data_IF_452897407823
#
_entry.id   IF_452897407823
#
_cell.length_a   1.000
_cell.length_b   1.000
_cell.length_c   1.000
_cell.angle_alpha   90.00
_cell.angle_beta   90.00
_cell.angle_gamma   90.00
#
_symmetry.space_group_name_H-M   'P 1'
#
loop_
_entity.id
_entity.type
_entity.pdbx_description
1 polymer ?
#
# COMPACT_ATOMS: atom_id res chain seq x y z
N UNK A 1 10.04 10.25 16.23
CA UNK A 1 10.64 9.77 15.49
C UNK A 1 9.12 9.59 14.22
N UNK A 2 9.31 9.65 12.69
CA UNK A 2 8.17 9.83 11.52
C UNK A 2 7.79 8.08 11.86
N UNK A 3 6.74 8.37 11.67
CA UNK A 3 5.68 6.88 11.49
C UNK A 3 5.86 6.71 9.85
N UNK A 4 6.27 5.19 9.35
CA UNK A 4 5.51 5.09 8.35
C UNK A 4 4.28 5.48 7.64
N UNK A 5 4.06 6.25 6.27
CA UNK A 5 3.02 6.34 5.86
C UNK A 5 2.23 5.54 5.28
N UNK A 6 1.09 5.11 5.44
CA UNK A 6 0.40 4.12 4.50
C UNK A 6 -0.73 4.40 4.03
N UNK A 7 -1.14 4.56 2.49
CA UNK A 7 -2.32 4.83 2.33
C UNK A 7 -3.14 3.50 1.74
N UNK A 8 -4.59 3.54 2.84
CA UNK A 8 -5.01 2.86 2.09
C UNK A 8 -6.05 2.50 1.32
N UNK A 9 -6.59 2.26 -0.19
CA UNK A 9 -7.76 2.27 -0.09
C UNK A 9 -8.52 0.57 -0.55
N UNK A 10 -9.89 0.89 -0.55
CA UNK A 10 -10.92 -0.25 -0.35
C UNK A 10 -12.09 0.37 -0.49
N UNK A 11 -12.60 -0.43 -1.38
CA UNK A 11 -13.73 0.36 -1.73
C UNK A 11 -15.47 -0.36 -0.52
N UNK A 12 -14.91 -1.02 0.31
CA UNK A 12 -15.81 -1.73 1.21
C UNK A 12 -15.11 -0.82 2.47
N UNK A 13 -16.24 -0.33 2.99
CA UNK A 13 -15.78 1.08 4.57
C UNK A 13 -15.68 0.09 5.65
N UNK A 14 -16.67 -0.91 5.69
CA UNK A 14 -16.47 -1.73 7.01
C UNK A 14 -14.89 -2.63 7.28
N UNK A 15 -14.22 -2.88 5.92
CA UNK A 15 -13.08 -3.76 5.40
C UNK A 15 -12.02 -2.57 5.69
N UNK A 16 -12.41 -1.45 5.55
CA UNK A 16 -11.41 -0.41 5.27
C UNK A 16 -11.01 0.23 6.46
N UNK A 17 -12.00 0.08 7.20
CA UNK A 17 -11.68 0.55 8.50
C UNK A 17 -11.18 -0.48 9.52
N UNK A 18 -11.54 -1.74 9.25
CA UNK A 18 -10.28 -3.02 9.92
C UNK A 18 -9.22 -2.85 9.61
N UNK A 19 -8.98 -2.40 8.51
CA UNK A 19 -7.75 -3.01 7.86
C UNK A 19 -6.76 -1.34 8.38
N UNK A 20 -7.11 -0.61 8.53
CA UNK A 20 -6.38 1.25 9.12
C UNK A 20 -6.32 1.02 10.80
N UNK A 21 -7.25 0.23 11.13
CA UNK A 21 -7.63 -0.07 12.57
C UNK A 21 -5.78 -0.90 13.21
N UNK A 22 -5.82 -1.99 12.39
CA UNK A 22 -5.09 -2.93 12.23
C UNK A 22 -3.69 -2.16 12.06
N UNK A 23 -3.54 -1.61 10.96
CA UNK A 23 -1.99 -0.80 10.51
C UNK A 23 -1.75 0.00 11.78
N UNK A 24 -3.13 0.99 12.51
CA UNK A 24 -2.25 2.20 13.18
C UNK A 24 -2.11 1.31 14.39
N UNK A 25 -2.15 0.03 14.75
CA UNK A 25 -1.76 -0.80 16.17
C UNK A 25 -0.63 -0.77 15.93
N UNK A 26 0.23 -0.83 15.10
CA UNK A 26 1.82 -0.86 14.81
C UNK A 26 2.27 0.74 15.03
N UNK A 27 2.96 1.23 16.43
CA UNK A 27 3.60 2.13 16.28
C UNK A 27 4.29 3.17 15.14
N UNK A 28 4.86 2.16 14.59
CA UNK A 28 5.91 2.76 13.54
C UNK A 28 4.64 2.84 12.03
N UNK A 29 3.76 2.60 12.54
CA UNK A 29 3.39 2.81 10.93
C UNK A 29 1.31 3.89 11.35
N UNK A 30 1.13 4.84 10.37
CA UNK A 30 0.43 5.56 10.55
C UNK A 30 -0.49 5.59 9.09
N UNK A 31 -2.00 4.91 8.87
CA UNK A 31 -2.59 4.37 7.70
C UNK A 31 -3.55 5.69 7.70
N UNK A 32 -3.45 5.86 6.60
CA UNK A 32 -4.73 7.04 6.16
C UNK A 32 -5.51 6.29 5.06
N UNK A 33 -6.92 6.07 5.35
CA UNK A 33 -8.05 5.45 3.90
C UNK A 33 -8.70 6.17 3.62
N UNK A 34 -9.37 5.56 2.68
CA UNK A 34 -10.63 6.09 1.81
C UNK A 34 -10.93 4.95 0.62
N UNK A 35 -12.21 5.26 0.71
CA UNK A 35 -13.07 3.96 -0.55
C UNK A 35 -13.40 4.79 -1.87
N UNK A 36 -12.43 5.86 -1.76
CA UNK A 36 -12.76 6.62 -3.01
C UNK A 36 -11.39 6.79 -3.86
N UNK A 37 -11.41 6.32 -5.05
CA UNK A 37 -10.36 6.25 -5.91
C UNK A 37 -10.03 7.94 -5.97
N UNK A 38 -10.76 8.93 -6.22
CA UNK A 38 -10.45 10.21 -6.87
C UNK A 38 -9.94 10.58 -5.15
N UNK A 39 -10.59 10.68 -3.95
CA UNK A 39 -10.01 11.08 -3.01
C UNK A 39 -8.32 10.13 -3.04
N UNK A 40 -8.33 8.78 -2.97
CA UNK A 40 -6.93 8.52 -2.84
C UNK A 40 -5.71 9.42 -3.55
N UNK A 41 -6.30 9.63 -4.51
CA UNK A 41 -5.69 10.32 -5.85
C UNK A 41 -5.24 11.60 -4.87
N UNK A 42 -6.09 12.69 -4.64
CA UNK A 42 -5.66 14.05 -3.66
C UNK A 42 -4.89 13.97 -2.57
N UNK A 43 -4.91 12.70 -1.44
CA UNK A 43 -4.51 12.45 -0.40
C UNK A 43 -2.98 12.39 -1.12
N UNK A 44 -2.72 11.06 -1.85
CA UNK A 44 -1.44 11.29 -2.35
C UNK A 44 -0.66 12.43 -2.70
N UNK A 45 -1.46 12.87 -3.59
CA UNK A 45 -0.70 14.30 -4.03
C UNK A 45 -0.23 15.41 -2.72
N UNK A 46 -0.91 15.57 -1.99
CA UNK A 46 -0.96 16.15 -0.72
C UNK A 46 -0.34 15.90 0.44
N UNK A 47 -0.35 14.53 0.26
CA UNK A 47 1.11 13.94 1.80
C UNK A 47 2.37 13.13 1.01
N UNK A 48 3.04 12.51 1.83
CA UNK A 48 4.36 12.11 1.31
C UNK A 48 3.73 10.52 1.60
N UNK A 49 3.54 9.44 1.10
CA UNK A 49 3.33 8.15 1.49
C UNK A 49 4.94 7.38 1.16
N UNK A 50 4.52 6.11 2.23
CA UNK A 50 5.97 5.20 1.94
C UNK A 50 5.49 3.95 1.06
N UNK A 51 3.81 3.69 1.52
CA UNK A 51 3.63 2.57 0.97
C UNK A 51 1.75 2.55 0.75
N UNK A 52 1.05 2.26 -0.52
CA UNK A 52 0.05 2.26 -1.06
C UNK A 52 -0.47 0.73 -0.99
N UNK A 53 -1.65 0.72 -0.29
CA UNK A 53 -2.32 -0.42 0.28
C UNK A 53 -3.45 -0.47 -0.77
N UNK A 54 -3.73 -1.23 -1.85
CA UNK A 54 -4.95 -1.60 -2.25
C UNK A 54 -6.07 -2.70 -1.50
N UNK A 55 -7.12 -2.28 -1.27
CA UNK A 55 -8.11 -3.38 -1.05
C UNK A 55 -9.00 -4.00 -1.55
N UNK A 56 -9.95 -4.91 -1.20
CA UNK A 56 -10.73 -5.34 -2.41
C UNK A 56 -12.28 -4.61 -2.88
N UNK A 57 -12.34 -5.11 -3.45
CA UNK A 57 -13.77 -4.08 -4.10
C UNK A 57 -13.15 -2.99 -5.27
N UNK A 58 -12.13 -2.83 -5.82
CA UNK A 58 -11.17 -1.76 -6.91
C UNK A 58 -11.42 -2.38 -7.86
N UNK A 59 -12.17 -2.19 -8.76
CA UNK A 59 -12.30 -2.20 -10.40
C UNK A 59 -10.94 -2.36 -11.11
N UNK A 60 -10.69 -3.33 -12.04
CA UNK A 60 -9.57 -3.57 -12.73
C UNK A 60 -9.08 -1.62 -13.22
N UNK A 61 -9.94 -1.19 -13.49
CA UNK A 61 -9.52 0.14 -14.74
C UNK A 61 -9.26 0.72 -13.53
N UNK A 62 -9.95 1.58 -12.87
CA UNK A 62 -9.36 2.41 -11.79
C UNK A 62 -7.94 1.62 -10.81
N UNK A 63 -7.67 0.08 -11.07
CA UNK A 63 -6.70 0.20 -10.10
C UNK A 63 -5.21 0.59 -11.13
N UNK A 64 -5.43 0.31 -12.27
CA UNK A 64 -4.32 0.48 -13.26
C UNK A 64 -4.74 2.10 -13.43
N UNK A 65 -5.17 2.90 -13.10
CA UNK A 65 -5.05 4.02 -13.24
C UNK A 65 -4.31 4.76 -11.91
N UNK A 66 -4.92 4.05 -11.21
CA UNK A 66 -3.87 4.46 -9.64
C UNK A 66 -2.67 4.13 -9.71
N UNK A 67 -1.93 3.08 -10.02
CA UNK A 67 -1.02 2.92 -10.32
C UNK A 67 -0.02 3.67 -11.19
N UNK A 68 -0.53 3.70 -12.14
CA UNK A 68 0.28 4.71 -13.06
C UNK A 68 0.41 6.31 -12.22
N UNK A 69 -0.85 6.57 -11.41
CA UNK A 69 -0.69 7.87 -11.14
C UNK A 69 0.51 8.21 -9.94
N UNK A 70 0.33 6.85 -9.15
CA UNK A 70 0.85 7.01 -7.73
C UNK A 70 2.68 6.26 -8.25
N UNK A 71 2.85 5.77 -9.50
CA UNK A 71 4.10 5.48 -9.71
C UNK A 71 4.95 6.84 -10.54
N UNK A 72 3.64 7.56 -11.33
CA UNK A 72 4.51 8.98 -12.15
C UNK A 72 5.11 9.86 -11.35
N UNK A 73 4.16 10.06 -10.21
CA UNK A 73 4.51 10.79 -8.82
C UNK A 73 5.54 10.51 -8.17
N UNK A 74 5.89 9.00 -7.71
CA UNK A 74 6.92 8.78 -6.77
C UNK A 74 6.75 7.26 -7.58
N UNK A 75 8.33 7.51 -8.17
CA UNK A 75 8.38 6.05 -8.85
C UNK A 75 8.86 4.56 -7.71
N UNK A 76 9.06 5.40 -6.53
CA UNK A 76 9.95 4.57 -5.63
C UNK A 76 8.70 3.69 -4.54
N UNK A 77 7.51 4.34 -4.79
CA UNK A 77 6.36 4.00 -4.36
C UNK A 77 6.01 2.40 -4.38
N UNK A 78 5.71 1.70 -3.00
CA UNK A 78 5.08 0.37 -2.96
C UNK A 78 3.83 0.21 -2.71
N UNK A 79 3.27 -0.40 -3.91
CA UNK A 79 2.16 -0.66 -4.01
C UNK A 79 2.23 -2.06 -4.10
N UNK A 80 1.51 -2.75 -3.01
CA UNK A 80 0.61 -3.94 -2.58
C UNK A 80 -0.59 -4.13 -2.59
N UNK A 81 -1.34 -5.69 -2.59
CA UNK A 81 -2.65 -5.54 -2.45
C UNK A 81 -2.94 -6.90 -1.73
N UNK A 82 -4.11 -6.59 -1.23
CA UNK A 82 -4.64 -7.20 0.16
C UNK A 82 -5.97 -7.52 0.24
N UNK A 83 -6.46 -8.62 -0.11
CA UNK A 83 -7.32 -9.28 0.15
C UNK A 83 -8.08 -9.78 0.91
N UNK A 84 -8.13 -9.75 2.26
CA UNK A 84 -8.34 -10.84 3.12
C UNK A 84 -7.14 -11.63 4.04
N UNK A 85 -7.89 -12.14 4.96
CA UNK A 85 -6.53 -12.80 5.88
C UNK A 85 -6.74 -11.75 7.10
N UNK A 86 -5.65 -12.66 8.19
CA UNK A 86 -5.97 -11.79 9.49
C UNK A 86 -4.90 -10.75 9.74
N UNK A 87 -4.69 -9.81 10.89
CA UNK A 87 -3.84 -8.94 10.77
C UNK A 87 -2.61 -9.62 10.24
N UNK A 88 -2.65 -10.97 11.14
CA UNK A 88 -0.59 -11.80 11.30
C UNK A 88 -0.54 -11.56 9.38
N UNK A 89 -1.43 -11.73 8.51
CA UNK A 89 -0.52 -11.46 7.39
C UNK A 89 -0.71 -10.40 6.95
N UNK A 90 -1.43 -9.36 7.23
CA UNK A 90 -1.57 -8.29 7.11
C UNK A 90 -0.37 -7.57 7.55
N UNK A 91 0.21 -7.53 8.49
CA UNK A 91 1.53 -7.09 8.78
C UNK A 91 2.87 -7.80 8.16
N UNK A 92 2.73 -9.08 8.05
CA UNK A 92 3.49 -9.60 7.10
C UNK A 92 3.94 -9.11 5.67
N UNK A 93 2.71 -8.84 5.36
CA UNK A 93 2.74 -8.19 4.08
C UNK A 93 3.41 -6.99 3.56
N UNK A 94 3.07 -6.05 4.64
CA UNK A 94 3.40 -4.54 4.68
C UNK A 94 4.76 -4.60 5.00
N UNK A 95 5.27 -5.39 5.98
CA UNK A 95 6.81 -5.41 6.35
C UNK A 95 7.83 -5.93 5.30
N UNK A 96 7.04 -6.85 4.31
CA UNK A 96 7.97 -7.63 3.21
C UNK A 96 8.27 -6.49 2.39
N UNK A 97 6.72 -5.86 1.77
CA UNK A 97 7.43 -4.55 1.16
C UNK A 97 8.35 -3.61 1.40
N UNK A 98 8.51 -2.68 2.49
CA UNK A 98 9.27 -2.35 3.00
C UNK A 98 10.67 -2.85 3.31
N UNK A 99 10.45 -4.18 3.28
CA UNK A 99 11.77 -4.59 3.10
C UNK A 99 12.82 -4.54 1.91
N UNK A 100 11.67 -5.12 0.95
CA UNK A 100 12.13 -5.07 -0.56
C UNK A 100 12.60 -3.91 -0.80
N UNK A 101 12.46 -2.40 -0.39
CA UNK A 101 12.84 -1.32 -0.49
C UNK A 101 14.19 -1.21 0.17
N UNK A 102 14.29 -2.28 1.07
CA UNK A 102 15.49 -1.52 1.70
C UNK A 102 16.72 -2.59 0.82
N UNK A 103 16.37 -3.49 0.20
CA UNK A 103 17.00 -4.18 -0.70
C UNK A 103 17.47 -3.66 -1.92
N UNK A 104 16.60 -2.99 -2.51
CA UNK A 104 17.21 -2.31 -3.81
C UNK A 104 17.03 -3.08 -4.53
N UNK A 105 16.67 -4.00 -4.56
CA UNK A 105 16.90 -4.71 -5.26
C UNK A 105 16.91 -5.64 -5.59
N UNK A 106 17.46 -5.88 -5.52
CA UNK A 106 17.52 -7.10 -5.77
C UNK A 106 16.66 -7.65 -6.37
N UNK A 107 17.26 -8.09 -6.36
CA UNK A 107 16.60 -8.63 -6.23
C UNK A 107 16.63 -9.36 -7.16
N UNK A 108 16.64 -8.89 -7.04
CA UNK A 108 16.32 -9.95 -7.72
C UNK A 108 16.08 -10.34 -8.40
N UNK A 109 16.87 -10.27 -7.86
CA UNK A 109 16.59 -10.98 -8.41
C UNK A 109 16.41 -11.80 -8.86
N UNK A 110 16.75 -11.61 -8.96
CA UNK A 110 16.84 -12.97 -9.39
C UNK A 110 16.18 -13.49 -10.42
N UNK A 111 16.69 -13.04 -9.71
CA UNK A 111 16.82 -13.86 -10.80
C UNK A 111 16.42 -14.32 -10.91
N UNK A 112 16.43 -14.76 -10.94
CA UNK A 112 16.36 -15.27 -11.60
C UNK A 112 16.40 -15.84 -12.45
N UNK A 113 16.14 -15.73 -12.39
CA UNK A 113 16.32 -16.60 -13.03
C UNK A 113 16.20 -16.20 -13.94
N UNK A 114 16.07 -15.92 -13.33
CA UNK A 114 16.41 -16.12 -14.09
C UNK A 114 16.70 -15.90 -14.28
N UNK A 115 17.10 -15.53 -13.98
CA UNK A 115 17.43 -16.14 -14.55
C UNK A 115 17.72 -16.32 -15.12
#
# INVERSE_FOLDING_TARGET
>A
MEKIQILVLCSHEEILQTIVRLINNNEKWNATGTADAERAIGLFHQHTFDLVLLGSGINGKDEKKLRRIFTYQNPEIRIIEHFGGGSGLLSNEIEAALSDNAQGNVNVIDDPFKK
#
